data_IF_330209920631
#
_entry.id   IF_330209920631
#
_cell.length_a   1.000
_cell.length_b   1.000
_cell.length_c   1.000
_cell.angle_alpha   90.00
_cell.angle_beta   90.00
_cell.angle_gamma   90.00
#
_symmetry.space_group_name_H-M   'P 1'
#
loop_
_entity.id
_entity.type
_entity.pdbx_description
1 polymer ?
#
# COMPACT_ATOMS: atom_id res chain seq x y z
N UNK A 1 -4.93 -5.72 -16.61
CA UNK A 1 -6.07 -4.55 -16.53
C UNK A 1 -6.10 -4.01 -15.51
N UNK A 2 -6.34 -4.77 -13.97
CA UNK A 2 -6.64 -4.21 -13.18
C UNK A 2 -5.04 -3.70 -11.94
N UNK A 3 -3.69 -4.48 -12.42
CA UNK A 3 -3.12 -3.81 -11.93
C UNK A 3 -2.08 -2.62 -12.24
N UNK A 4 -2.50 -2.28 -13.45
CA UNK A 4 -2.35 -0.46 -13.64
C UNK A 4 -2.76 0.17 -12.74
N UNK A 5 -4.47 0.05 -12.63
CA UNK A 5 -5.26 0.63 -11.72
C UNK A 5 -4.46 0.96 -10.32
N UNK A 6 -4.33 -0.06 -10.00
CA UNK A 6 -3.70 -0.08 -8.43
C UNK A 6 -2.45 0.36 -8.54
N UNK A 7 -1.00 -0.01 -9.24
CA UNK A 7 -0.30 0.77 -9.41
C UNK A 7 -0.16 2.42 -9.47
N UNK A 8 -1.09 2.61 -10.12
CA UNK A 8 -1.55 4.21 -10.46
C UNK A 8 -2.04 4.95 -9.02
N UNK A 9 -2.97 4.04 -8.07
CA UNK A 9 -3.64 4.42 -7.12
C UNK A 9 -2.61 5.09 -6.00
N UNK A 10 -1.62 3.38 -6.30
CA UNK A 10 -0.71 3.63 -5.20
C UNK A 10 0.19 4.87 -4.89
N UNK A 11 0.37 5.20 -6.57
CA UNK A 11 1.01 6.48 -6.38
C UNK A 11 0.53 7.88 -5.20
N UNK A 12 -0.65 7.69 -5.52
CA UNK A 12 -1.54 8.93 -4.18
C UNK A 12 -1.47 8.33 -2.76
N UNK A 13 -0.53 7.38 -2.75
CA UNK A 13 0.18 6.71 -1.40
C UNK A 13 1.21 7.04 -1.02
N UNK A 14 1.51 7.77 -0.47
CA UNK A 14 3.11 8.21 -0.13
C UNK A 14 3.61 7.16 1.17
N UNK A 15 4.56 6.56 0.95
CA UNK A 15 5.73 5.27 1.27
C UNK A 15 5.88 5.99 2.90
N UNK A 16 5.50 5.40 4.01
CA UNK A 16 5.74 5.91 5.38
C UNK A 16 4.88 7.05 6.59
N UNK A 17 3.75 7.66 5.29
CA UNK A 17 2.80 8.32 5.92
C UNK A 17 1.47 7.20 6.15
N UNK A 18 0.76 7.41 7.32
CA UNK A 18 -0.09 6.78 7.57
C UNK A 18 -1.48 7.60 7.65
N UNK A 19 -2.19 6.66 7.02
CA UNK A 19 -3.70 7.73 6.30
C UNK A 19 -4.62 6.82 7.39
N UNK A 20 -5.75 7.62 7.37
CA UNK A 20 -7.10 7.84 8.02
C UNK A 20 -8.02 6.50 7.10
N UNK A 21 -8.95 5.54 7.80
CA UNK A 21 -9.76 5.16 6.67
C UNK A 21 -10.70 6.59 5.88
N UNK A 22 -10.84 7.37 6.32
CA UNK A 22 -11.70 8.72 6.06
C UNK A 22 -10.63 8.96 4.49
N UNK A 23 -9.00 9.61 4.52
CA UNK A 23 -8.58 9.99 4.16
C UNK A 23 -8.56 8.94 3.02
N UNK A 24 -7.89 7.63 3.30
CA UNK A 24 -7.92 6.63 2.22
C UNK A 24 -9.48 6.94 1.23
N UNK A 25 -10.47 6.85 1.70
CA UNK A 25 -11.51 6.74 1.10
C UNK A 25 -11.73 7.74 0.52
N UNK A 26 -11.44 8.95 0.97
CA UNK A 26 -11.70 10.18 -0.03
C UNK A 26 -10.31 10.06 -1.32
N UNK A 27 -9.29 9.85 -0.57
CA UNK A 27 -8.08 9.47 -1.84
C UNK A 27 -8.94 8.36 -3.25
N UNK A 28 -9.39 7.39 -2.78
CA UNK A 28 -9.80 6.35 -3.72
C UNK A 28 -11.18 6.99 -4.28
N UNK A 29 -11.83 7.61 -3.85
CA UNK A 29 -13.19 8.06 -4.26
C UNK A 29 -12.84 9.49 -5.75
N UNK A 30 -11.63 9.69 -5.75
CA UNK A 30 -11.27 10.71 -7.06
C UNK A 30 -10.81 10.26 -8.15
N UNK A 31 -10.27 8.20 -8.11
CA UNK A 31 -10.38 7.67 -9.10
C UNK A 31 -11.57 6.77 -9.32
N UNK A 32 -11.99 5.91 -8.40
CA UNK A 32 -13.22 5.34 -8.65
C UNK A 32 -14.51 5.24 -7.62
N UNK A 33 -15.57 5.49 -7.89
CA UNK A 33 -16.83 5.19 -6.84
C UNK A 33 -16.70 4.01 -6.09
N UNK A 34 -16.06 2.26 -6.58
CA UNK A 34 -16.37 1.99 -5.56
C UNK A 34 -14.99 1.26 -4.75
N UNK A 35 -15.20 2.55 -3.93
CA UNK A 35 -13.83 2.52 -2.88
C UNK A 35 -13.53 1.14 -2.12
N UNK A 36 -14.42 0.42 -2.08
CA UNK A 36 -14.53 -0.83 -0.74
C UNK A 36 -14.00 -1.73 -1.53
N UNK A 37 -14.10 -2.38 -2.70
CA UNK A 37 -13.41 -2.90 -3.59
C UNK A 37 -11.99 -3.00 -3.91
N UNK A 38 -11.69 -1.71 -4.23
CA UNK A 38 -10.18 -0.83 -4.36
C UNK A 38 -9.74 -1.09 -3.15
N UNK A 39 -10.12 -0.51 -2.01
CA UNK A 39 -9.38 -0.75 -0.97
C UNK A 39 -9.35 -2.03 -0.47
N UNK A 40 -9.83 -3.23 -0.54
CA UNK A 40 -9.52 -4.73 -0.33
C UNK A 40 -8.85 -4.91 -1.06
N UNK A 41 -9.00 -4.43 -2.07
CA UNK A 41 -8.08 -5.24 -3.44
C UNK A 41 -6.20 -4.54 -3.10
N UNK A 42 -5.96 -3.32 -2.55
CA UNK A 42 -5.05 -2.97 -2.30
C UNK A 42 -4.26 -3.78 -0.94
N UNK A 43 -5.23 -3.82 -0.34
CA UNK A 43 -5.12 -4.95 1.18
C UNK A 43 -4.71 -6.17 0.22
N UNK A 44 -5.06 -6.89 -0.37
CA UNK A 44 -5.23 -8.46 -0.54
C UNK A 44 -4.14 -8.41 -1.43
N UNK A 45 -3.47 -7.65 -2.15
CA UNK A 45 -2.25 -7.18 -2.98
C UNK A 45 -1.24 -7.25 -2.40
N UNK A 46 -1.27 -6.75 -0.97
CA UNK A 46 -0.26 -6.25 0.10
C UNK A 46 0.33 -4.69 -0.22
N UNK A 47 -0.05 -4.19 -1.13
CA UNK A 47 0.40 -2.98 -1.60
C UNK A 47 0.05 -1.54 -0.94
N UNK A 48 -0.96 -2.28 0.07
CA UNK A 48 -1.41 -1.28 1.57
C UNK A 48 -1.66 -2.02 2.82
N UNK A 49 -0.90 -2.05 3.60
CA UNK A 49 -1.08 -2.06 5.06
C UNK A 49 -2.48 -1.44 5.64
N UNK A 50 -2.99 -2.34 6.63
CA UNK A 50 -4.26 -1.90 7.53
C UNK A 50 -3.77 -2.32 9.18
N UNK A 51 -3.74 -1.38 10.20
CA UNK A 51 -4.11 -1.79 11.13
C UNK A 51 -5.05 -2.82 11.34
N UNK A 52 -5.31 -3.82 12.66
CA UNK A 52 -5.89 -4.89 12.82
C UNK A 52 -7.24 -3.65 13.41
N UNK A 53 -7.25 -2.61 13.78
CA UNK A 53 -8.23 -2.19 14.36
C UNK A 53 -9.27 -1.12 12.92
N UNK A 54 -8.69 -1.03 11.92
CA UNK A 54 -9.14 -0.94 10.45
C UNK A 54 -8.83 0.38 10.65
N UNK A 55 -8.30 1.64 12.11
CA UNK A 55 -8.40 3.30 11.75
C UNK A 55 -7.34 3.34 10.91
N UNK A 56 -6.47 2.66 10.21
CA UNK A 56 -5.11 3.29 9.92
C UNK A 56 -4.60 2.38 8.58
N UNK A 57 -4.12 2.94 7.81
CA UNK A 57 -3.71 2.70 6.60
C UNK A 57 -2.56 2.56 6.44
N UNK A 58 -1.78 2.57 5.96
CA UNK A 58 -0.21 2.61 5.18
C UNK A 58 -0.12 2.13 4.30
N UNK A 59 1.02 2.81 2.89
CA UNK A 59 1.98 2.22 2.05
C UNK A 59 3.09 1.46 3.01
N UNK A 60 3.40 0.18 2.51
CA UNK A 60 4.44 -0.39 3.05
C UNK A 60 5.61 0.40 2.17
N UNK A 61 6.66 0.30 2.34
CA UNK A 61 7.77 1.36 1.61
C UNK A 61 8.06 -0.54 0.88
N UNK A 62 7.66 -0.37 -0.37
CA UNK A 62 7.77 -1.49 -1.66
C UNK A 62 8.75 -2.64 -0.64
N UNK A 63 8.64 -3.83 -0.55
CA UNK A 63 10.01 -4.92 -0.64
C UNK A 63 10.18 -4.70 -2.21
N UNK A 64 11.26 -3.68 -2.03
CA UNK A 64 12.57 -4.00 -3.68
C UNK A 64 13.09 -5.00 -3.55
N UNK A 65 12.27 -5.74 -4.74
CA UNK A 65 13.12 -6.81 -5.13
C UNK A 65 14.12 -8.21 -4.25
N UNK A 66 13.57 -9.07 -3.68
CA UNK A 66 14.57 -9.97 -3.00
C UNK A 66 15.67 -10.10 -3.24
N UNK A 67 16.56 -9.74 -4.74
CA UNK A 67 17.55 -9.74 -5.22
C UNK A 67 18.47 -8.54 -4.35
N UNK A 68 17.59 -7.29 -3.62
CA UNK A 68 18.37 -6.36 -2.90
C UNK A 68 18.32 -6.70 -1.54
N UNK A 69 17.53 -8.09 -0.83
CA UNK A 69 17.46 -8.35 0.38
C UNK A 69 18.71 -9.12 1.22
N UNK A 70 19.51 -9.28 -0.01
CA UNK A 70 20.92 -10.02 -0.13
C UNK A 70 22.58 -9.18 0.42
N UNK A 71 22.14 -8.01 0.56
CA UNK A 71 23.27 -7.03 0.84
C UNK A 71 22.59 -6.44 2.15
N UNK A 72 22.44 -7.46 3.38
CA UNK A 72 22.43 -6.59 5.11
C UNK A 72 22.87 -7.35 5.71
N UNK A 73 22.94 -8.79 5.71
CA UNK A 73 23.20 -9.30 7.16
C UNK A 73 24.74 -9.28 6.63
N UNK A 74 25.66 -8.47 6.89
CA UNK A 74 26.90 -8.59 7.53
C UNK A 74 27.04 -9.81 8.43
N UNK A 75 27.42 -10.51 8.06
CA UNK A 75 28.34 -11.50 9.13
C UNK A 75 29.79 -10.76 9.78
N UNK A 76 29.60 -10.37 11.05
CA UNK A 76 30.94 -9.87 11.19
C UNK A 76 31.72 -11.06 12.60
N UNK A 77 32.37 -11.81 12.15
CA UNK A 77 33.43 -12.84 13.32
C UNK A 77 33.31 -11.82 14.63
#
# INVERSE_FOLDING_TARGET
KLQVILAYLLQAFSVGVIYTEKEVNQIIRRYHEDVAGLRRDLIDQGLLQRKSDGSQYWRPAEPTDPADQEKGVQHVP
#
